data_IF_096402550774
#
_entry.id   IF_096402550774
#
_cell.length_a   1.000
_cell.length_b   1.000
_cell.length_c   1.000
_cell.angle_alpha   90.00
_cell.angle_beta   90.00
_cell.angle_gamma   90.00
#
_symmetry.space_group_name_H-M   'P 1'
#
loop_
_entity.id
_entity.type
_entity.pdbx_description
1 polymer ?
#
# COMPACT_ATOMS: atom_id res chain seq x y z
N UNK A 1 5.52 -12.17 -27.34
CA UNK A 1 5.23 -12.56 -26.18
C UNK A 1 3.91 -12.36 -25.39
N UNK A 2 3.04 -13.42 -25.08
CA UNK A 2 1.66 -13.84 -24.24
C UNK A 2 1.88 -13.48 -23.40
N UNK A 3 1.48 -12.27 -22.58
CA UNK A 3 0.86 -11.90 -21.43
C UNK A 3 -0.06 -12.45 -21.01
N UNK A 4 0.55 -12.92 -19.45
CA UNK A 4 -0.51 -14.06 -18.93
C UNK A 4 -1.67 -13.20 -18.21
N UNK A 5 -3.12 -13.74 -18.97
CA UNK A 5 -4.22 -13.16 -18.57
C UNK A 5 -4.75 -12.91 -17.03
N UNK A 6 -4.43 -11.70 -16.14
CA UNK A 6 -5.16 -12.03 -14.78
C UNK A 6 -6.24 -12.87 -15.08
N UNK A 7 -6.02 -13.48 -14.21
CA UNK A 7 -7.91 -14.35 -13.66
C UNK A 7 -8.35 -13.49 -12.61
N UNK A 8 -9.52 -12.18 -13.43
CA UNK A 8 -10.28 -11.63 -13.01
C UNK A 8 -11.37 -12.20 -12.85
N UNK A 9 -11.76 -12.60 -11.79
CA UNK A 9 -12.93 -13.25 -11.58
C UNK A 9 -14.13 -12.57 -11.97
N UNK A 10 -15.23 -13.24 -12.88
CA UNK A 10 -15.65 -12.58 -13.95
C UNK A 10 -17.07 -12.22 -12.81
N UNK A 11 -17.97 -11.16 -13.29
CA UNK A 11 -19.33 -11.02 -12.58
C UNK A 11 -19.80 -11.75 -12.26
N UNK A 12 -20.42 -13.15 -12.82
CA UNK A 12 -21.21 -14.34 -12.59
C UNK A 12 -20.76 -14.84 -11.40
N UNK A 13 -18.97 -15.06 -11.51
CA UNK A 13 -18.90 -15.84 -10.47
C UNK A 13 -18.74 -14.78 -9.09
N UNK A 14 -18.80 -13.69 -8.53
CA UNK A 14 -18.67 -13.01 -8.17
C UNK A 14 -20.33 -12.98 -7.09
N UNK A 15 -20.97 -12.92 -7.91
CA UNK A 15 -22.23 -13.29 -7.94
C UNK A 15 -22.76 -14.37 -7.50
N UNK A 16 -22.63 -15.47 -7.75
CA UNK A 16 -22.66 -16.96 -7.41
C UNK A 16 -21.79 -16.69 -5.86
N UNK A 17 -20.55 -16.46 -5.67
CA UNK A 17 -19.77 -16.11 -4.55
C UNK A 17 -20.95 -15.53 -3.37
N UNK A 18 -21.00 -14.60 -3.79
CA UNK A 18 -22.34 -13.58 -2.64
C UNK A 18 -23.41 -14.34 -2.50
N UNK A 19 -24.44 -14.78 -3.47
CA UNK A 19 -25.53 -15.97 -3.06
C UNK A 19 -25.11 -16.89 -2.15
N UNK A 20 -23.79 -18.01 -2.49
CA UNK A 20 -23.74 -19.14 -1.65
C UNK A 20 -23.19 -18.66 -0.40
N UNK A 21 -22.44 -17.22 0.22
CA UNK A 21 -22.41 -17.11 1.43
C UNK A 21 -23.31 -16.27 1.88
N UNK A 22 -24.67 -15.95 1.58
CA UNK A 22 -25.93 -15.85 2.20
C UNK A 22 -26.29 -17.11 2.50
N UNK A 23 -26.31 -18.08 2.08
CA UNK A 23 -27.02 -19.47 2.53
C UNK A 23 -25.93 -20.46 2.78
N UNK A 24 -24.92 -19.97 3.37
CA UNK A 24 -23.99 -20.91 3.75
C UNK A 24 -24.32 -21.43 4.64
N UNK A 25 -24.78 -20.94 5.97
CA UNK A 25 -25.30 -21.66 6.98
C UNK A 25 -26.07 -22.96 6.66
N UNK A 26 -27.56 -23.04 6.10
CA UNK A 26 -28.57 -23.59 5.58
C UNK A 26 -28.05 -24.63 4.61
N UNK A 27 -27.37 -24.10 3.02
CA UNK A 27 -26.61 -25.06 2.88
C UNK A 27 -26.30 -25.91 3.70
N UNK A 28 -24.74 -25.76 4.69
CA UNK A 28 -24.37 -26.45 5.66
C UNK A 28 -25.11 -27.35 6.41
N UNK A 29 -26.16 -26.91 7.20
CA UNK A 29 -27.21 -27.69 8.03
C UNK A 29 -28.05 -28.82 6.98
N UNK A 30 -28.29 -28.73 6.13
CA UNK A 30 -28.83 -29.62 4.91
C UNK A 30 -27.81 -30.51 4.34
N UNK A 31 -26.43 -30.14 4.13
CA UNK A 31 -25.79 -31.33 3.92
C UNK A 31 -25.72 -32.39 4.83
N UNK A 32 -25.64 -31.70 6.42
CA UNK A 32 -25.07 -32.21 7.54
C UNK A 32 -26.53 -33.43 7.31
N UNK A 33 -27.88 -33.05 7.54
CA UNK A 33 -28.90 -33.56 6.94
C UNK A 33 -29.02 -35.33 6.18
N UNK A 34 -28.72 -34.67 5.25
CA UNK A 34 -28.45 -35.64 4.29
C UNK A 34 -26.89 -36.56 4.32
N UNK A 35 -26.14 -36.20 4.74
CA UNK A 35 -25.18 -36.61 4.83
C UNK A 35 -25.34 -38.60 5.96
N UNK A 36 -26.46 -37.62 7.07
CA UNK A 36 -26.58 -38.33 8.49
C UNK A 36 -27.69 -39.80 7.82
N UNK A 37 -28.51 -39.46 6.53
CA UNK A 37 -29.40 -40.42 6.00
C UNK A 37 -28.69 -40.92 5.14
N UNK A 38 -27.18 -40.89 4.55
CA UNK A 38 -26.81 -41.71 4.05
C UNK A 38 -26.64 -41.88 2.41
N UNK A 39 -26.94 -40.55 2.11
CA UNK A 39 -26.81 -39.96 0.37
C UNK A 39 -25.38 -39.68 0.32
N UNK A 40 -24.47 -40.59 -0.43
CA UNK A 40 -23.41 -40.42 -0.88
C UNK A 40 -22.44 -39.30 -1.23
N UNK A 41 -23.17 -38.83 -1.96
CA UNK A 41 -22.38 -37.56 -2.57
C UNK A 41 -22.74 -36.45 -1.35
N UNK A 42 -23.47 -36.38 -0.45
CA UNK A 42 -23.14 -35.51 1.09
C UNK A 42 -22.17 -36.06 2.29
N UNK A 43 -22.07 -37.66 2.10
CA UNK A 43 -20.99 -38.07 3.05
C UNK A 43 -19.73 -38.03 2.68
N UNK A 44 -19.52 -37.96 1.10
CA UNK A 44 -18.26 -38.33 0.73
C UNK A 44 -18.04 -36.54 0.78
N UNK A 45 -18.34 -35.48 0.55
CA UNK A 45 -18.18 -33.98 0.86
C UNK A 45 -17.81 -33.75 2.50
N UNK A 46 -18.68 -34.41 3.25
CA UNK A 46 -18.33 -34.35 5.02
C UNK A 46 -17.42 -34.53 4.95
N UNK A 47 -17.07 -36.12 4.72
CA UNK A 47 -15.76 -36.72 5.05
C UNK A 47 -14.43 -35.67 4.26
N UNK A 48 -14.34 -35.09 3.17
CA UNK A 48 -13.62 -33.98 2.37
C UNK A 48 -12.93 -33.10 3.27
N UNK A 49 -14.44 -32.78 4.29
CA UNK A 49 -14.08 -31.26 5.23
C UNK A 49 -13.51 -31.05 6.65
N UNK A 50 -13.94 -32.56 7.19
CA UNK A 50 -13.89 -32.94 8.37
C UNK A 50 -12.58 -33.51 8.69
N UNK A 51 -11.83 -34.32 7.13
CA UNK A 51 -10.58 -34.49 7.15
C UNK A 51 -9.77 -33.88 5.68
N UNK A 52 -9.61 -32.58 6.17
CA UNK A 52 -9.29 -32.18 4.96
C UNK A 52 -7.84 -32.61 4.70
N UNK A 53 -7.99 -33.66 3.49
CA UNK A 53 -6.49 -34.04 2.95
C UNK A 53 -6.15 -32.94 1.88
N UNK A 54 -5.03 -32.42 1.91
CA UNK A 54 -4.29 -31.41 1.13
C UNK A 54 -4.67 -29.58 1.34
N UNK A 55 -4.17 -28.83 0.37
CA UNK A 55 -4.25 -27.94 0.64
C UNK A 55 -5.37 -26.68 1.49
N UNK A 56 -6.20 -27.05 2.04
CA UNK A 56 -7.30 -26.21 2.35
C UNK A 56 -6.78 -26.50 4.52
N UNK A 57 -6.02 -27.65 4.60
CA UNK A 57 -6.61 -27.89 5.98
C UNK A 57 -5.44 -26.82 6.41
N UNK A 58 -6.39 -26.49 8.03
CA UNK A 58 -5.58 -25.37 8.87
C UNK A 58 -3.72 -25.90 9.00
N UNK A 59 -2.66 -25.57 8.78
CA UNK A 59 -1.21 -25.46 9.41
C UNK A 59 -1.51 -25.41 10.98
N UNK A 60 -1.16 -26.15 11.43
CA UNK A 60 -1.21 -26.69 12.73
C UNK A 60 0.11 -25.82 13.45
N UNK A 61 0.91 -25.29 12.99
CA UNK A 61 1.97 -24.55 12.88
C UNK A 61 1.81 -22.75 13.02
N UNK A 62 2.20 -22.25 14.32
CA UNK A 62 2.54 -21.03 14.76
C UNK A 62 3.96 -20.65 14.28
N UNK A 63 4.33 -19.78 12.98
CA UNK A 63 5.37 -19.51 12.92
C UNK A 63 5.65 -17.79 13.66
N UNK A 64 6.69 -17.39 13.98
CA UNK A 64 7.31 -16.45 14.87
C UNK A 64 7.33 -15.12 13.73
N UNK A 65 7.17 -13.92 13.81
CA UNK A 65 7.22 -12.51 13.61
C UNK A 65 8.59 -12.97 12.50
N UNK A 66 9.03 -12.62 11.25
CA UNK A 66 9.99 -12.52 10.74
C UNK A 66 10.05 -11.05 10.36
N UNK A 67 11.14 -10.32 10.84
CA UNK A 67 11.52 -9.29 10.27
C UNK A 67 13.03 -9.11 10.12
N UNK A 68 14.06 -9.74 10.43
CA UNK A 68 15.45 -9.87 10.03
C UNK A 68 15.56 -11.44 9.86
N UNK A 69 16.92 -11.35 9.08
CA UNK A 69 17.46 -12.82 8.56
C UNK A 69 17.41 -14.17 9.92
N UNK A 70 17.61 -13.43 10.99
CA UNK A 70 17.81 -14.13 12.39
C UNK A 70 16.54 -14.28 13.03
N UNK A 71 15.48 -13.52 12.54
CA UNK A 71 14.06 -14.70 12.79
C UNK A 71 13.64 -15.45 11.70
N UNK A 72 14.08 -15.20 10.39
CA UNK A 72 13.85 -16.31 9.40
C UNK A 72 14.68 -17.81 9.82
N UNK A 73 15.65 -17.26 10.52
CA UNK A 73 16.74 -18.73 11.02
C UNK A 73 15.63 -19.73 12.01
N UNK A 74 15.00 -18.66 12.84
CA UNK A 74 14.09 -18.74 14.16
C UNK A 74 12.94 -19.47 13.41
N UNK A 75 12.28 -18.93 12.66
CA UNK A 75 11.19 -19.48 11.64
C UNK A 75 11.52 -21.10 11.23
N UNK A 76 12.42 -21.06 10.64
CA UNK A 76 12.64 -22.12 9.98
C UNK A 76 13.18 -23.63 10.72
N UNK A 77 13.44 -23.48 12.00
CA UNK A 77 13.88 -24.05 13.45
C UNK A 77 12.47 -24.64 13.50
N UNK A 78 11.10 -23.91 13.89
CA UNK A 78 9.56 -24.33 14.24
C UNK A 78 9.24 -24.94 12.65
N UNK A 79 9.40 -24.57 11.63
CA UNK A 79 9.15 -25.32 10.87
C UNK A 79 10.17 -26.96 10.75
N UNK A 80 10.79 -26.86 10.80
CA UNK A 80 12.17 -28.17 11.06
C UNK A 80 11.03 -28.80 12.46
N UNK A 81 10.81 -28.93 13.31
CA UNK A 81 10.50 -29.45 14.81
C UNK A 81 9.14 -29.82 14.27
N UNK A 82 8.13 -29.27 13.69
CA UNK A 82 7.23 -29.58 12.92
C UNK A 82 6.91 -30.59 11.85
N UNK A 83 8.29 -30.50 11.04
CA UNK A 83 8.35 -31.72 10.34
C UNK A 83 9.02 -33.09 11.32
N UNK A 84 9.57 -32.74 11.91
CA UNK A 84 10.28 -33.97 12.72
C UNK A 84 8.75 -34.44 13.34
N UNK A 85 7.92 -33.75 13.80
CA UNK A 85 7.08 -34.32 14.57
C UNK A 85 6.04 -34.74 13.85
N UNK A 86 5.75 -34.76 12.78
CA UNK A 86 4.99 -34.96 11.69
C UNK A 86 3.30 -34.15 11.40
N UNK A 87 3.79 -32.91 12.05
CA UNK A 87 2.48 -31.72 11.92
C UNK A 87 2.39 -31.52 11.13
N UNK A 88 3.88 -31.49 10.41
CA UNK A 88 4.12 -30.74 8.92
C UNK A 88 4.71 -31.99 8.04
N UNK A 89 3.98 -31.91 6.51
CA UNK A 89 4.49 -33.06 5.37
C UNK A 89 5.45 -32.25 4.90
N UNK A 90 6.51 -32.66 4.04
CA UNK A 90 7.96 -32.39 3.38
C UNK A 90 7.11 -31.50 2.41
N UNK A 91 6.01 -31.37 1.97
CA UNK A 91 5.80 -30.15 0.80
C UNK A 91 5.29 -28.61 1.77
N UNK A 92 4.45 -28.86 2.56
CA UNK A 92 3.86 -27.86 3.33
C UNK A 92 5.27 -27.43 3.60
N UNK A 93 6.29 -27.90 4.66
CA UNK A 93 7.91 -27.06 5.40
C UNK A 93 8.08 -26.38 3.89
N UNK A 94 8.02 -27.06 2.42
CA UNK A 94 9.01 -26.56 1.36
C UNK A 94 8.18 -25.14 1.30
N UNK A 95 6.78 -24.91 1.37
CA UNK A 95 5.90 -24.07 0.89
C UNK A 95 6.33 -22.82 1.77
N UNK A 96 5.90 -23.55 2.92
CA UNK A 96 6.62 -22.19 4.52
C UNK A 96 7.60 -21.60 3.95
N UNK A 97 9.16 -22.93 4.34
CA UNK A 97 10.52 -21.94 3.61
C UNK A 97 10.19 -20.84 2.92
N UNK A 98 9.98 -21.06 1.35
CA UNK A 98 9.95 -20.31 0.25
C UNK A 98 9.27 -18.71 1.44
N UNK A 99 7.64 -19.20 1.85
CA UNK A 99 7.32 -17.78 2.26
C UNK A 99 8.09 -17.29 3.26
N UNK A 100 8.89 -17.96 4.17
CA UNK A 100 9.92 -17.24 5.34
C UNK A 100 10.82 -16.18 4.49
N UNK A 101 11.68 -17.34 3.31
CA UNK A 101 12.39 -16.69 2.29
C UNK A 101 12.41 -15.52 1.48
N UNK A 102 10.86 -15.52 1.04
CA UNK A 102 10.18 -13.76 0.30
C UNK A 102 9.67 -13.00 1.37
N UNK A 103 9.66 -12.94 2.81
CA UNK A 103 9.29 -11.87 4.12
C UNK A 103 10.86 -11.10 3.80
N UNK A 104 11.91 -12.06 4.50
CA UNK A 104 12.83 -11.72 4.83
C UNK A 104 13.66 -10.78 3.47
N UNK A 105 13.62 -11.39 2.20
CA UNK A 105 13.45 -10.47 1.27
C UNK A 105 13.09 -9.25 0.78
N UNK A 106 11.91 -9.29 1.31
CA UNK A 106 11.45 -7.64 1.27
C UNK A 106 11.68 -6.75 2.28
N UNK A 107 11.95 -7.45 3.59
CA UNK A 107 12.02 -6.55 4.68
C UNK A 107 13.53 -5.82 4.29
N UNK A 108 15.04 -6.48 4.07
CA UNK A 108 15.80 -6.19 3.49
C UNK A 108 15.81 -5.17 2.31
N UNK A 109 14.93 -5.38 1.38
CA UNK A 109 14.60 -5.08 0.18
C UNK A 109 14.13 -3.28 0.86
N UNK A 110 13.49 -3.27 1.50
CA UNK A 110 12.51 -1.74 2.57
C UNK A 110 13.86 -1.20 3.35
N UNK A 111 14.66 -1.81 4.19
CA UNK A 111 15.95 -1.60 5.04
C UNK A 111 16.91 -0.62 3.53
N UNK A 112 17.33 -1.65 2.63
CA UNK A 112 18.02 -1.28 1.72
C UNK A 112 17.31 0.87 1.36
N UNK A 113 16.62 0.28 0.62
CA UNK A 113 15.40 1.50 -0.29
C UNK A 113 15.79 2.59 0.69
N UNK A 114 15.29 2.65 2.46
CA UNK A 114 15.78 3.60 3.56
C UNK A 114 17.32 3.94 3.84
N UNK A 115 18.00 3.12 3.11
CA UNK A 115 19.45 3.47 3.81
C UNK A 115 19.58 4.28 2.37
N UNK A 116 19.90 4.04 1.09
CA UNK A 116 19.66 4.44 0.25
C UNK A 116 19.17 6.00 0.31
N UNK A 117 18.05 6.32 0.36
CA UNK A 117 17.06 7.37 0.33
C UNK A 117 17.46 8.31 1.14
N UNK A 118 17.94 7.56 2.65
CA UNK A 118 19.15 8.67 3.47
C UNK A 118 20.16 9.51 3.05
N UNK A 119 21.16 8.12 2.96
CA UNK A 119 22.43 8.84 1.84
C UNK A 119 22.38 9.82 0.49
N UNK A 120 21.36 9.25 -0.31
CA UNK A 120 21.31 10.70 -1.24
C UNK A 120 20.85 12.13 -0.94
N UNK A 121 19.38 12.32 0.33
CA UNK A 121 19.07 12.96 0.73
C UNK A 121 20.26 13.63 1.25
N UNK A 122 21.31 13.27 2.38
CA UNK A 122 22.77 13.83 2.68
C UNK A 122 23.70 14.14 1.84
N UNK A 123 23.62 13.14 0.84
CA UNK A 123 24.51 13.78 -0.24
C UNK A 123 23.82 15.17 -1.43
N UNK A 124 22.63 15.31 -1.49
CA UNK A 124 21.92 16.10 -2.08
C UNK A 124 22.02 17.94 -0.99
N UNK A 125 21.91 17.97 0.21
CA UNK A 125 22.08 18.71 1.20
C UNK A 125 23.18 18.91 1.12
N UNK A 126 24.30 18.24 1.06
CA UNK A 126 25.60 18.64 1.25
C UNK A 126 25.86 19.54 -0.43
N UNK A 127 25.38 18.98 -1.29
CA UNK A 127 25.49 20.07 -2.66
C UNK A 127 25.11 20.85 -2.52
N UNK A 128 23.94 21.28 -1.87
CA UNK A 128 23.15 22.39 -2.22
C UNK A 128 23.51 23.29 -0.44
N UNK A 129 24.61 22.64 -0.06
CA UNK A 129 25.15 23.34 1.14
C UNK A 129 24.27 23.48 2.49
N UNK A 130 23.29 22.80 2.29
CA UNK A 130 22.32 22.56 3.45
C UNK A 130 22.77 21.69 4.40
N UNK A 131 23.91 20.93 5.13
CA UNK A 131 24.80 20.75 5.73
C UNK A 131 23.87 21.63 7.03
N UNK A 132 24.03 22.82 7.33
CA UNK A 132 24.01 23.32 8.39
C UNK A 132 22.32 23.59 8.60
N UNK A 133 21.42 23.33 7.42
CA UNK A 133 19.90 23.85 7.91
C UNK A 133 19.31 22.15 8.65
N UNK A 134 20.10 21.43 7.87
CA UNK A 134 19.54 19.77 8.41
C UNK A 134 20.22 19.17 9.75
N UNK A 135 21.37 20.26 10.32
CA UNK A 135 21.94 19.52 11.47
C UNK A 135 21.71 20.75 12.58
N UNK A 136 20.71 22.07 12.19
CA UNK A 136 19.69 22.55 13.42
C UNK A 136 18.66 21.51 13.54
N UNK A 137 18.56 21.52 15.03
CA UNK A 137 16.93 21.24 15.14
C UNK A 137 15.69 21.93 14.46
N UNK A 138 15.16 20.74 14.01
CA UNK A 138 14.24 21.52 13.16
C UNK A 138 13.31 22.48 13.65
N UNK A 139 12.74 23.85 13.36
CA UNK A 139 12.15 24.48 13.56
C UNK A 139 10.82 23.95 13.73
N UNK A 140 10.07 23.32 14.54
CA UNK A 140 9.09 22.74 14.65
C UNK A 140 8.42 23.60 15.15
N UNK A 141 7.17 24.25 14.70
CA UNK A 141 6.32 24.89 15.52
C UNK A 141 5.54 24.49 16.41
N UNK A 142 5.81 25.05 17.20
CA UNK A 142 4.96 24.34 18.82
C UNK A 142 3.22 24.36 18.33
N UNK A 143 3.02 23.22 17.64
CA UNK A 143 1.55 23.44 16.96
C UNK A 143 0.21 23.25 18.20
N UNK A 144 1.03 22.58 19.07
CA UNK A 144 0.13 22.34 20.28
C UNK A 144 -0.09 24.01 20.96
N UNK A 145 1.05 24.82 20.82
CA UNK A 145 0.78 26.34 21.13
C UNK A 145 -0.01 27.33 20.81
N UNK A 146 -0.04 26.51 19.42
CA UNK A 146 -0.37 27.26 18.55
C UNK A 146 -2.25 27.47 18.44
N UNK A 147 -2.14 25.86 17.87
CA UNK A 147 -3.76 25.34 18.54
C UNK A 147 -4.59 25.95 19.59
N UNK A 148 -4.07 26.31 20.77
CA UNK A 148 -4.43 26.79 21.85
C UNK A 148 -4.36 28.17 21.74
N UNK A 149 -3.82 28.94 20.78
CA UNK A 149 -4.29 30.23 21.00
C UNK A 149 -5.26 30.93 19.95
N UNK A 150 -5.45 30.03 18.56
CA UNK A 150 -5.91 29.74 17.49
C UNK A 150 -7.33 29.98 18.78
N UNK A 151 -7.55 28.61 19.24
CA UNK A 151 -8.95 28.39 19.78
C UNK A 151 -9.11 29.27 21.13
N UNK A 152 -8.04 30.01 21.50
CA UNK A 152 -8.09 31.60 22.73
C UNK A 152 -8.82 32.32 22.04
N UNK A 153 -8.12 32.76 20.51
CA UNK A 153 -8.38 33.59 19.80
C UNK A 153 -10.02 33.63 19.27
N UNK A 154 -10.56 32.34 19.19
CA UNK A 154 -12.06 32.17 18.45
C UNK A 154 -12.88 31.85 19.60
N UNK A 155 -12.18 32.10 20.84
CA UNK A 155 -13.67 31.87 22.32
C UNK A 155 -14.01 33.48 22.87
N UNK A 156 -13.20 34.33 21.96
CA UNK A 156 -13.26 35.74 22.52
C UNK A 156 -13.31 37.04 21.51
N UNK A 157 -14.46 36.64 20.70
CA UNK A 157 -14.99 37.99 19.49
C UNK A 157 -16.52 37.19 19.12
N UNK A 158 -17.62 37.11 20.00
CA UNK A 158 -18.63 37.79 19.18
C UNK A 158 -18.72 38.76 18.59
N UNK A 159 -17.92 38.92 17.45
CA UNK A 159 -17.74 40.19 16.94
C UNK A 159 -19.17 40.64 16.14
N UNK A 160 -19.87 41.73 16.78
CA UNK A 160 -20.53 42.01 16.52
C UNK A 160 -20.39 42.87 15.26
N UNK A 161 -21.28 42.13 14.30
CA UNK A 161 -21.19 42.64 12.67
C UNK A 161 -22.28 43.92 12.34
N UNK A 162 -22.93 44.48 13.48
CA UNK A 162 -23.81 45.51 13.57
C UNK A 162 -23.26 46.71 12.75
N UNK A 163 -21.81 46.78 13.19
CA UNK A 163 -21.37 48.24 11.95
C UNK A 163 -20.35 48.24 11.24
N UNK A 164 -20.81 47.39 10.64
CA UNK A 164 -20.23 46.89 9.10
C UNK A 164 -20.52 48.50 8.30
N UNK A 165 -19.75 48.98 7.62
CA UNK A 165 -20.10 50.05 6.67
C UNK A 165 -20.78 49.15 5.77
N UNK A 166 -21.78 49.62 4.85
CA UNK A 166 -22.53 49.18 3.97
C UNK A 166 -21.91 49.79 2.41
N UNK A 167 -21.16 49.40 2.22
CA UNK A 167 -20.24 50.18 0.67
C UNK A 167 -19.12 49.14 0.13
N UNK A 168 -19.45 48.12 -0.64
CA UNK A 168 -18.11 47.17 -1.47
C UNK A 168 -17.77 48.61 -2.09
N UNK A 169 -16.68 48.59 -1.98
CA UNK A 169 -15.18 49.27 -2.76
C UNK A 169 -15.83 48.51 -4.48
N UNK A 170 -15.87 49.68 -4.98
CA UNK A 170 -16.41 49.73 -6.92
C UNK A 170 -15.43 48.95 -7.19
N UNK A 171 -14.88 47.97 -7.96
CA UNK A 171 -14.01 47.26 -8.28
C UNK A 171 -13.29 47.90 -9.40
N UNK A 172 -11.94 48.45 -9.01
CA UNK A 172 -10.78 48.93 -10.01
C UNK A 172 -10.86 47.55 -11.22
N UNK A 173 -11.54 47.88 -12.27
CA UNK A 173 -10.86 47.01 -13.14
C UNK A 173 -9.60 47.87 -13.53
N UNK A 174 -8.10 47.32 -13.00
CA UNK A 174 -7.25 47.69 -13.39
C UNK A 174 -5.82 46.54 -13.17
N UNK A 175 -6.49 44.96 -13.80
CA UNK A 175 -5.63 44.03 -13.95
C UNK A 175 -5.54 44.00 -15.08
N UNK A 176 -5.08 44.24 -16.23
CA UNK A 176 -4.64 43.52 -17.54
C UNK A 176 -3.36 42.62 -17.60
N UNK A 177 -3.78 41.35 -17.86
CA UNK A 177 -2.93 40.47 -17.61
C UNK A 177 -2.58 41.19 -19.57
N UNK A 178 -1.19 40.91 -19.36
CA UNK A 178 -0.31 41.31 -20.59
C UNK A 178 0.14 39.30 -21.29
N UNK A 179 -0.74 39.42 -22.02
CA UNK A 179 -0.48 38.06 -22.66
C UNK A 179 1.03 38.96 -23.79
N UNK A 180 1.70 38.34 -23.56
CA UNK A 180 2.93 38.42 -24.36
C UNK A 180 3.23 37.46 -25.54
N UNK A 181 2.65 37.81 -26.69
CA UNK A 181 2.21 36.67 -27.72
C UNK A 181 2.38 37.09 -29.28
N UNK A 182 3.74 36.99 -29.65
CA UNK A 182 3.73 37.31 -31.41
C UNK A 182 4.00 38.90 -31.85
N UNK A 183 5.56 38.63 -32.05
CA UNK A 183 6.23 39.83 -32.80
C UNK A 183 6.68 39.37 -34.36
N UNK A 184 6.27 38.90 -35.14
CA UNK A 184 6.63 38.47 -36.50
C UNK A 184 7.28 39.66 -37.07
N UNK A 185 8.48 39.43 -37.87
CA UNK A 185 8.81 40.61 -38.44
C UNK A 185 9.99 41.04 -39.09
N UNK A 186 10.49 40.24 -39.57
CA UNK A 186 11.67 39.81 -40.81
C UNK A 186 13.24 41.36 -40.97
N UNK A 187 14.27 40.05 -41.29
CA UNK A 187 15.20 40.92 -42.00
C UNK A 187 16.48 39.33 -42.27
N UNK A 188 15.89 38.76 -43.42
CA UNK A 188 16.89 38.29 -44.26
C UNK A 188 18.56 38.83 -44.29
N UNK A 189 19.09 37.56 -44.56
CA UNK A 189 20.54 37.33 -44.78
C UNK A 189 20.89 36.35 -45.22
N UNK A 190 21.47 35.85 -46.17
CA UNK A 190 22.34 34.62 -46.49
C UNK A 190 23.52 34.09 -45.53
N UNK A 191 23.54 33.35 -45.43
CA UNK A 191 24.45 32.10 -46.45
C UNK A 191 25.01 30.85 -46.08
N UNK A 192 24.57 29.67 -46.26
CA UNK A 192 25.39 28.84 -46.82
C UNK A 192 26.56 27.80 -45.63
N UNK A 193 26.03 26.28 -45.82
CA UNK A 193 27.49 25.67 -45.75
C UNK A 193 26.33 24.83 -44.31
N UNK A 194 26.56 23.56 -44.49
CA UNK A 194 27.26 22.51 -44.94
C UNK A 194 27.81 21.71 -43.78
N UNK A 195 27.39 20.56 -43.11
CA UNK A 195 28.28 19.81 -42.39
C UNK A 195 27.41 18.90 -41.65
N UNK A 196 27.22 17.99 -41.98
CA UNK A 196 27.50 16.49 -41.84
C UNK A 196 27.22 16.22 -40.39
N UNK A 197 26.43 15.38 -39.79
CA UNK A 197 26.41 14.21 -38.83
C UNK A 197 27.20 12.94 -39.47
N UNK A 198 28.33 12.70 -38.55
CA UNK A 198 28.94 11.34 -38.85
C UNK A 198 29.44 10.72 -37.15
#
# INVERSE_FOLDING_TARGET
MTQPALAARNAPTLAAEALLFEHAQELVNDLVTRAKRGEPAAMRIAMERILPVGRGRPLPVELPPVRSAEDAQVAAGVIMDALKEGALSAREAVDLINVVGALTWLTGALEYIKKVARTEVAKSAHTLGLDHFLASRPYLPDFERRESEIDAEEEGQDEDWSDMPEGAPDGDESLQIVADSDDEGQRTGDLNGSTALR
#
